data_IF_089088468340
#
_entry.id   IF_089088468340
#
_cell.length_a   1.000
_cell.length_b   1.000
_cell.length_c   1.000
_cell.angle_alpha   90.00
_cell.angle_beta   90.00
_cell.angle_gamma   90.00
#
_symmetry.space_group_name_H-M   'P 1'
#
loop_
_entity.id
_entity.type
_entity.pdbx_description
1 polymer ?
#
# COMPACT_ATOMS: atom_id res chain seq x y z
N UNK A 1 -9.94 24.53 6.32
CA UNK A 1 -9.25 23.51 5.44
C UNK A 1 -10.11 23.48 4.82
N UNK A 2 -9.03 23.71 3.06
CA UNK A 2 -9.00 23.26 1.69
C UNK A 2 -8.60 21.90 1.44
N UNK A 3 -9.24 20.67 1.44
CA UNK A 3 -9.71 20.93 0.13
C UNK A 3 -8.83 20.59 -1.20
N UNK A 4 -7.17 20.12 -0.97
CA UNK A 4 -6.69 19.59 -2.17
C UNK A 4 -7.40 18.68 -1.88
N UNK A 5 -9.00 18.26 -1.59
CA UNK A 5 -9.37 16.66 -1.19
C UNK A 5 -9.63 15.68 -2.55
N UNK A 6 -9.68 14.16 -1.71
CA UNK A 6 -10.58 13.64 -2.44
C UNK A 6 -10.92 13.63 -4.20
N UNK A 7 -10.55 13.17 -5.19
CA UNK A 7 -10.91 13.26 -6.13
C UNK A 7 -9.84 12.52 -7.06
N UNK A 8 -10.19 12.51 -8.63
CA UNK A 8 -9.87 11.13 -9.44
C UNK A 8 -8.38 11.29 -9.20
N UNK A 9 -7.65 12.52 -9.47
CA UNK A 9 -5.90 13.25 -9.34
C UNK A 9 -5.78 12.78 -7.96
N UNK A 10 -6.21 12.48 -6.95
CA UNK A 10 -5.81 12.39 -5.83
C UNK A 10 -5.50 11.26 -5.74
N UNK A 11 -6.56 10.46 -5.77
CA UNK A 11 -6.74 8.78 -5.74
C UNK A 11 -5.83 7.90 -7.00
N UNK A 12 -5.30 8.60 -7.79
CA UNK A 12 -4.36 7.77 -9.02
C UNK A 12 -2.79 8.73 -8.31
N UNK A 13 -2.69 9.74 -7.40
CA UNK A 13 -1.45 10.08 -6.40
C UNK A 13 -1.54 8.84 -5.33
N UNK A 14 -2.11 8.99 -4.78
CA UNK A 14 -2.49 7.82 -3.89
C UNK A 14 -1.68 6.40 -4.58
N UNK A 15 -2.55 5.85 -5.15
CA UNK A 15 -1.70 4.77 -5.82
C UNK A 15 -0.59 4.54 -6.31
N UNK A 16 -0.40 5.25 -6.77
CA UNK A 16 1.36 5.85 -7.24
C UNK A 16 1.95 5.89 -5.90
N UNK A 17 1.45 6.30 -4.90
CA UNK A 17 2.47 6.50 -3.66
C UNK A 17 2.40 5.24 -2.84
N UNK A 18 1.32 4.51 -2.47
CA UNK A 18 1.43 3.09 -1.78
C UNK A 18 2.40 2.10 -2.58
N UNK A 19 1.69 2.46 -4.08
CA UNK A 19 3.02 1.15 -5.12
C UNK A 19 4.11 1.26 -4.76
N UNK A 20 4.84 2.72 -4.75
CA UNK A 20 6.03 2.94 -4.53
C UNK A 20 6.49 1.87 -3.48
N UNK A 21 5.46 2.03 -2.11
CA UNK A 21 6.08 1.76 -1.01
C UNK A 21 5.60 0.58 -0.80
N UNK A 22 5.16 -0.09 -1.47
CA UNK A 22 4.94 -1.82 -2.18
C UNK A 22 6.51 -1.87 -2.10
N UNK A 23 6.74 -1.68 -3.49
CA UNK A 23 8.33 -1.92 -4.12
C UNK A 23 9.48 -2.19 -2.82
N UNK A 24 9.20 -0.71 -1.42
CA UNK A 24 10.22 -0.96 -0.69
C UNK A 24 9.92 -2.35 0.23
N UNK A 25 8.65 -2.68 0.55
CA UNK A 25 8.41 -3.84 1.00
C UNK A 25 8.99 -5.04 0.29
N UNK A 26 8.68 -5.29 -0.97
CA UNK A 26 9.34 -6.03 -1.67
C UNK A 26 10.65 -6.41 -1.62
N UNK A 27 11.73 -5.07 -1.34
CA UNK A 27 12.74 -5.09 -1.14
C UNK A 27 13.07 -5.46 0.14
N UNK A 28 12.26 -5.37 0.89
CA UNK A 28 12.49 -6.04 2.98
C UNK A 28 12.40 -7.45 2.45
N UNK A 29 11.26 -8.32 1.68
CA UNK A 29 10.85 -9.61 1.59
C UNK A 29 12.41 -10.48 0.94
N UNK A 30 13.14 -9.82 -0.10
CA UNK A 30 13.66 -9.84 -0.60
C UNK A 30 15.21 -10.30 0.28
N UNK A 31 15.38 -9.03 1.31
CA UNK A 31 16.37 -8.86 2.27
C UNK A 31 16.12 -10.27 2.97
N UNK A 32 14.72 -10.54 3.57
CA UNK A 32 14.63 -11.92 4.78
C UNK A 32 14.44 -12.99 3.99
N UNK A 33 14.30 -13.06 2.70
CA UNK A 33 14.71 -14.40 1.95
C UNK A 33 16.05 -14.36 1.70
N UNK A 34 17.08 -13.37 1.85
CA UNK A 34 18.81 -13.91 1.73
C UNK A 34 19.13 -14.25 3.13
N UNK A 35 18.25 -14.02 4.14
CA UNK A 35 18.97 -14.28 5.61
C UNK A 35 17.85 -15.53 6.25
N UNK A 36 17.49 -16.66 4.79
CA UNK A 36 16.52 -17.60 5.36
C UNK A 36 15.14 -17.05 6.02
N UNK A 37 14.80 -16.01 5.95
CA UNK A 37 13.49 -15.46 6.60
C UNK A 37 12.59 -15.50 5.63
N UNK A 38 11.26 -14.84 5.88
CA UNK A 38 10.29 -14.60 5.33
C UNK A 38 9.36 -13.78 5.48
N UNK A 39 8.82 -12.73 4.96
CA UNK A 39 7.31 -11.40 5.97
C UNK A 39 6.42 -12.28 5.86
N UNK A 40 5.87 -12.71 7.45
CA UNK A 40 4.77 -13.05 7.40
C UNK A 40 3.67 -13.21 6.79
N UNK A 41 2.68 -14.02 6.67
CA UNK A 41 1.68 -13.89 6.09
C UNK A 41 0.61 -12.92 6.52
N UNK A 42 0.25 -12.37 7.88
CA UNK A 42 -0.50 -11.79 8.37
C UNK A 42 0.24 -10.02 8.31
N UNK A 43 1.69 -10.12 7.87
CA UNK A 43 2.39 -8.69 7.79
C UNK A 43 1.87 -8.59 6.54
N UNK A 44 1.75 -9.24 5.51
CA UNK A 44 1.68 -9.02 4.39
C UNK A 44 0.12 -8.63 4.27
N UNK A 45 -0.89 -9.27 5.15
CA UNK A 45 -2.36 -8.54 5.19
C UNK A 45 -2.41 -7.12 5.34
N UNK A 46 -1.94 -7.28 6.45
CA UNK A 46 -1.81 -5.91 7.59
C UNK A 46 -1.20 -4.86 6.59
N UNK A 47 -0.06 -4.90 5.86
CA UNK A 47 0.39 -3.89 5.28
C UNK A 47 -0.78 -3.65 4.06
N UNK A 48 -1.62 -4.37 3.41
CA UNK A 48 -2.51 -4.27 2.81
C UNK A 48 -3.94 -3.67 3.59
N UNK A 49 -4.26 -3.85 4.37
CA UNK A 49 -5.59 -3.36 5.36
C UNK A 49 -5.27 -1.97 6.08
N UNK A 50 -3.57 -1.67 6.68
CA UNK A 50 -2.97 -0.24 6.67
C UNK A 50 -3.18 0.55 5.91
N UNK A 51 -3.26 -0.15 4.41
CA UNK A 51 -2.61 0.85 3.50
C UNK A 51 -4.84 1.46 3.21
N UNK A 52 -5.98 0.60 3.42
CA UNK A 52 -7.03 0.83 3.09
C UNK A 52 -7.61 1.76 4.55
N UNK A 53 -7.14 1.38 5.26
CA UNK A 53 -7.55 2.13 6.83
C UNK A 53 -6.57 3.52 6.30
N UNK A 54 -5.55 3.91 5.94
CA UNK A 54 -4.93 5.38 5.31
C UNK A 54 -6.00 5.75 4.44
N UNK A 55 -6.00 5.15 3.76
CA UNK A 55 -6.99 5.62 2.47
C UNK A 55 -8.27 6.11 2.84
N UNK A 56 -9.00 5.08 3.68
CA UNK A 56 -10.09 5.56 4.16
C UNK A 56 -10.22 6.72 4.90
N UNK A 57 -9.63 6.90 6.03
CA UNK A 57 -9.34 7.99 7.10
C UNK A 57 -9.09 9.78 6.24
N UNK A 58 -8.22 9.34 5.01
CA UNK A 58 -7.54 10.68 4.24
C UNK A 58 -8.76 10.68 3.01
N UNK A 59 -9.76 10.16 3.46
CA UNK A 59 -11.10 10.62 2.27
C UNK A 59 -11.20 9.86 0.89
N UNK A 60 -10.61 8.60 0.93
CA UNK A 60 -10.62 7.69 -0.24
C UNK A 60 -11.45 6.40 0.28
N UNK A 61 -13.00 6.55 0.54
CA UNK A 61 -13.67 5.64 0.89
C UNK A 61 -13.69 4.46 -0.32
N UNK A 62 -13.59 4.70 -1.62
CA UNK A 62 -13.91 3.93 -2.25
C UNK A 62 -12.63 3.23 -2.93
N UNK A 63 -10.89 4.01 -2.57
CA UNK A 63 -10.10 3.18 -3.04
C UNK A 63 -9.93 1.77 -3.18
N UNK A 64 -9.79 1.57 -4.56
CA UNK A 64 -9.10 -0.45 -4.24
C UNK A 64 -8.04 -1.33 -3.81
N UNK A 65 -8.00 -2.01 -3.25
CA UNK A 65 -7.12 -1.90 -1.94
C UNK A 65 -6.16 -3.30 -2.53
N UNK A 66 -7.00 -3.53 -3.94
CA UNK A 66 -5.90 -4.20 -4.54
C UNK A 66 -4.77 -3.63 -5.05
N UNK A 67 -5.94 -2.25 -5.64
CA UNK A 67 -4.91 -1.19 -6.74
C UNK A 67 -3.72 -0.28 -5.55
N UNK A 68 -4.06 -0.36 -4.21
CA UNK A 68 -3.25 0.05 -3.45
C UNK A 68 -1.87 -0.27 -3.00
N UNK A 69 -1.88 -1.83 -3.25
CA UNK A 69 -0.98 -2.77 -3.23
C UNK A 69 -0.47 -3.27 -4.52
N UNK A 70 -0.74 -3.11 -5.78
CA UNK A 70 -0.71 -3.55 -7.26
C UNK A 70 1.11 -3.94 -7.39
N UNK A 71 1.76 -3.54 -6.89
CA UNK A 71 2.80 -3.69 -7.17
C UNK A 71 3.45 -4.96 -6.22
N UNK A 72 3.27 -5.72 -5.39
CA UNK A 72 3.20 -6.59 -4.56
C UNK A 72 4.11 -7.95 -5.24
N UNK A 73 5.13 -8.61 -4.93
CA UNK A 73 5.43 -9.94 -5.38
C UNK A 73 4.80 -11.07 -4.13
N UNK A 74 4.05 -11.17 -3.42
CA UNK A 74 3.69 -12.11 -2.85
C UNK A 74 2.68 -12.48 -2.77
#
# INVERSE_FOLDING_TARGET
MRAQRAGAAGLAALYALTQAATEEFNDLEAAFEAAGSEIETVAREEIAEDFDFVARAYGFPDADVEELIATREW
#
